data_IF_646765607869
#
_entry.id   IF_646765607869
#
_cell.length_a   1.000
_cell.length_b   1.000
_cell.length_c   1.000
_cell.angle_alpha   90.00
_cell.angle_beta   90.00
_cell.angle_gamma   90.00
#
_symmetry.space_group_name_H-M   'P 1'
#
loop_
_entity.id
_entity.type
_entity.pdbx_description
1 polymer ?
#
# COMPACT_ATOMS: atom_id res chain seq x y z
N UNK A 1 2.09 12.04 -40.52
CA UNK A 1 2.61 10.57 -39.87
C UNK A 1 2.40 10.80 -38.48
N UNK A 2 2.03 10.15 -37.93
CA UNK A 2 1.47 9.97 -36.75
C UNK A 2 2.22 8.57 -36.34
N UNK A 3 3.07 8.77 -35.61
CA UNK A 3 4.26 7.67 -35.02
C UNK A 3 3.18 6.46 -34.54
N UNK A 4 3.08 5.25 -34.48
CA UNK A 4 2.35 4.69 -34.04
C UNK A 4 2.50 4.27 -32.31
N UNK A 5 3.67 4.85 -31.33
CA UNK A 5 4.00 5.00 -30.30
C UNK A 5 2.88 6.37 -29.41
N UNK A 6 2.74 7.41 -30.07
CA UNK A 6 1.51 7.82 -29.81
C UNK A 6 0.22 7.50 -29.69
N UNK A 7 -0.52 6.93 -30.46
CA UNK A 7 -2.12 6.57 -30.51
C UNK A 7 -1.94 5.46 -30.03
N UNK A 8 -1.34 4.49 -29.08
CA UNK A 8 -1.18 3.79 -28.35
C UNK A 8 -1.26 4.32 -26.89
N UNK A 9 -0.79 5.31 -26.58
CA UNK A 9 -0.53 6.49 -25.40
C UNK A 9 -2.11 7.04 -25.40
N UNK A 10 -2.74 7.51 -26.33
CA UNK A 10 -4.09 8.25 -26.28
C UNK A 10 -5.18 7.37 -26.30
N UNK A 11 -4.82 6.51 -26.53
CA UNK A 11 -6.03 5.02 -26.37
C UNK A 11 -6.19 4.77 -25.04
N UNK A 12 -4.90 3.94 -24.34
CA UNK A 12 -5.00 3.87 -23.14
C UNK A 12 -5.75 4.99 -22.10
N UNK A 13 -4.58 6.28 -22.19
CA UNK A 13 -5.32 7.29 -21.53
C UNK A 13 -6.91 8.08 -21.79
N UNK A 14 -7.89 7.90 -22.82
CA UNK A 14 -9.27 7.27 -22.55
C UNK A 14 -10.06 6.13 -22.07
N UNK A 15 -8.90 5.31 -21.96
CA UNK A 15 -9.95 4.17 -21.49
C UNK A 15 -9.78 4.36 -19.40
N UNK A 16 -8.76 5.03 -19.20
CA UNK A 16 -8.26 5.53 -18.06
C UNK A 16 -9.65 6.59 -17.22
N UNK A 17 -9.53 7.53 -18.70
CA UNK A 17 -10.81 8.47 -18.19
C UNK A 17 -12.10 8.07 -18.17
N UNK A 18 -12.46 6.86 -18.97
CA UNK A 18 -13.71 6.49 -19.05
C UNK A 18 -14.27 5.92 -17.79
N UNK A 19 -12.88 5.28 -16.97
CA UNK A 19 -13.17 4.32 -15.88
C UNK A 19 -13.45 5.46 -14.87
N UNK A 20 -12.44 6.56 -14.76
CA UNK A 20 -12.81 7.87 -13.69
C UNK A 20 -13.96 8.32 -14.00
N UNK A 21 -14.82 8.85 -14.77
CA UNK A 21 -16.25 9.26 -15.03
C UNK A 21 -16.88 8.54 -14.90
N UNK A 22 -16.91 6.69 -15.10
CA UNK A 22 -17.90 6.06 -14.89
C UNK A 22 -18.21 5.53 -12.99
N UNK A 23 -16.75 5.81 -12.30
CA UNK A 23 -16.60 6.05 -11.08
C UNK A 23 -17.66 7.69 -10.05
N UNK A 24 -17.10 8.39 -10.84
CA UNK A 24 -17.97 9.54 -10.44
C UNK A 24 -19.66 9.28 -10.84
N UNK A 25 -19.80 8.62 -12.02
CA UNK A 25 -20.97 8.54 -11.58
C UNK A 25 -21.89 7.95 -10.89
N UNK A 26 -21.35 6.62 -9.96
CA UNK A 26 -22.07 6.44 -8.96
C UNK A 26 -22.43 6.72 -7.44
N UNK A 27 -23.15 6.14 -6.70
CA UNK A 27 -23.33 5.97 -5.35
C UNK A 27 -22.28 5.64 -4.56
N UNK A 28 -22.54 5.67 -3.46
CA UNK A 28 -21.39 5.25 -2.94
C UNK A 28 -21.47 3.27 -2.55
N UNK A 29 -22.22 3.24 -2.18
CA UNK A 29 -22.26 1.19 -2.74
C UNK A 29 -22.10 0.90 -4.18
N UNK A 30 -22.82 2.04 -4.96
CA UNK A 30 -21.69 1.52 -6.40
C UNK A 30 -20.19 1.76 -6.90
N UNK A 31 -19.83 2.56 -6.18
CA UNK A 31 -18.09 2.90 -5.97
C UNK A 31 -17.85 1.81 -5.64
N UNK A 32 -18.15 1.11 -4.16
CA UNK A 32 -17.78 0.24 -3.45
C UNK A 32 -17.47 -1.16 -4.31
N UNK A 33 -18.90 -1.24 -4.94
CA UNK A 33 -19.15 -2.65 -5.74
C UNK A 33 -17.69 -2.38 -7.11
N UNK A 34 -17.58 -1.16 -7.41
CA UNK A 34 -16.88 -1.27 -9.24
C UNK A 34 -15.18 -1.12 -7.99
N UNK A 35 -14.73 -0.59 -6.86
CA UNK A 35 -13.60 -0.87 -6.93
C UNK A 35 -13.32 -2.25 -6.35
N UNK A 36 -13.87 -3.06 -6.00
CA UNK A 36 -13.92 -4.63 -5.26
C UNK A 36 -14.07 -5.40 -6.94
N UNK A 37 -14.51 -4.45 -8.11
CA UNK A 37 -14.57 -5.62 -9.29
C UNK A 37 -13.72 -5.36 -10.25
N UNK A 38 -12.72 -4.48 -9.47
CA UNK A 38 -11.47 -3.64 -10.46
C UNK A 38 -10.42 -4.79 -10.60
N UNK A 39 -9.88 -5.16 -12.31
CA UNK A 39 -9.41 -6.19 -12.41
C UNK A 39 -8.36 -5.86 -13.56
N UNK A 40 -8.08 -4.68 -13.78
CA UNK A 40 -6.94 -3.94 -15.10
C UNK A 40 -5.93 -3.57 -14.30
N UNK A 41 -4.71 -3.02 -15.33
CA UNK A 41 -3.30 -3.00 -15.02
C UNK A 41 -3.80 -1.04 -14.32
N UNK A 42 -2.94 -0.90 -13.51
CA UNK A 42 -2.90 0.47 -12.76
C UNK A 42 -1.83 1.00 -13.47
N UNK A 43 -2.47 1.64 -14.61
CA UNK A 43 -1.45 3.38 -15.26
C UNK A 43 -1.13 3.96 -14.22
N UNK A 44 -0.33 4.93 -14.48
CA UNK A 44 0.17 6.65 -13.63
C UNK A 44 -1.22 6.96 -13.60
N UNK A 45 -2.45 7.45 -14.65
CA UNK A 45 -3.36 8.10 -14.76
C UNK A 45 -4.79 7.68 -13.41
N UNK A 46 -4.61 6.36 -13.35
CA UNK A 46 -5.56 5.33 -12.81
C UNK A 46 -4.92 5.70 -11.24
N UNK A 47 -3.55 5.29 -11.23
CA UNK A 47 -2.76 5.23 -9.97
C UNK A 47 -2.93 6.49 -9.06
N UNK A 48 -3.24 7.55 -9.93
CA UNK A 48 -3.34 9.14 -9.14
C UNK A 48 -4.70 9.48 -8.87
N UNK A 49 -5.20 8.53 -10.09
CA UNK A 49 -6.85 8.61 -9.20
C UNK A 49 -7.30 7.53 -7.85
N UNK A 50 -6.45 6.48 -8.35
CA UNK A 50 -6.96 5.84 -6.81
C UNK A 50 -6.11 6.56 -5.52
N UNK A 51 -5.56 7.17 -5.64
CA UNK A 51 -4.29 7.85 -4.39
C UNK A 51 -5.67 9.17 -4.06
N UNK A 52 -5.83 9.68 -5.35
CA UNK A 52 -6.88 10.83 -4.80
C UNK A 52 -8.23 10.20 -4.07
N UNK A 53 -8.80 9.21 -4.45
CA UNK A 53 -9.87 8.60 -3.74
C UNK A 53 -9.58 8.39 -2.30
N UNK A 54 -8.25 7.55 -1.77
CA UNK A 54 -7.34 7.28 -0.72
C UNK A 54 -7.81 8.75 0.30
N UNK A 55 -6.88 9.73 -0.28
CA UNK A 55 -7.33 10.89 -0.02
C UNK A 55 -8.37 11.67 0.30
N UNK A 56 -9.30 11.26 0.33
CA UNK A 56 -10.21 11.97 -0.07
C UNK A 56 -11.68 12.14 1.27
N UNK A 57 -12.98 12.91 0.79
CA UNK A 57 -14.09 12.70 2.27
C UNK A 57 -14.58 11.86 1.68
N UNK A 58 -14.48 11.22 1.00
CA UNK A 58 -15.56 9.78 0.45
C UNK A 58 -16.09 8.95 1.69
N UNK A 59 -16.51 8.00 1.56
CA UNK A 59 -16.71 6.95 2.46
C UNK A 59 -15.58 5.89 3.19
N UNK A 60 -15.32 5.63 4.33
CA UNK A 60 -13.72 5.21 4.39
C UNK A 60 -14.00 3.60 3.75
N UNK A 61 -15.02 2.83 3.51
CA UNK A 61 -15.16 1.32 2.64
C UNK A 61 -14.61 1.74 1.31
N UNK A 62 -14.88 2.83 0.76
CA UNK A 62 -14.39 3.12 -0.64
C UNK A 62 -13.28 3.40 -0.85
N UNK A 63 -12.79 4.36 0.31
CA UNK A 63 -11.19 4.72 0.47
C UNK A 63 -10.40 3.36 0.71
N UNK A 64 -10.81 2.46 1.70
CA UNK A 64 -10.02 1.14 1.72
C UNK A 64 -9.80 0.67 0.37
N UNK A 65 -11.07 0.33 -0.34
CA UNK A 65 -11.33 -0.47 -1.65
C UNK A 65 -9.74 0.68 -2.58
N UNK A 66 -9.78 1.41 -2.49
CA UNK A 66 -8.99 2.42 -3.64
C UNK A 66 -7.75 1.87 -2.63
N UNK A 67 -7.28 2.07 -1.90
CA UNK A 67 -5.95 1.80 -1.12
C UNK A 67 -5.23 0.34 -1.01
N UNK A 68 -6.23 -0.85 -1.30
CA UNK A 68 -6.23 -2.07 -1.68
C UNK A 68 -5.39 -2.07 -3.16
N UNK A 69 -6.55 -1.61 -4.16
CA UNK A 69 -5.79 -1.19 -5.74
C UNK A 69 -4.65 -1.09 -5.51
N UNK A 70 -4.04 0.23 -5.10
CA UNK A 70 -2.90 0.63 -4.84
C UNK A 70 -1.58 -0.31 -5.01
N UNK A 71 -1.95 -1.30 -3.64
CA UNK A 71 -1.20 -1.89 -3.43
C UNK A 71 -0.65 -3.19 -3.93
N UNK A 72 -2.55 -3.84 -4.71
CA UNK A 72 -2.17 -5.08 -5.29
C UNK A 72 -2.39 -4.85 -6.80
N UNK A 73 -2.51 -3.74 -7.73
CA UNK A 73 -2.33 -3.54 -9.13
C UNK A 73 -1.14 -2.34 -9.12
N UNK A 74 -0.35 -3.12 -10.25
CA UNK A 74 0.82 -2.40 -10.57
C UNK A 74 0.87 -2.19 -12.16
N UNK A 75 1.51 -1.19 -12.64
CA UNK A 75 1.32 -0.89 -14.14
C UNK A 75 3.27 -0.19 -14.14
N UNK A 76 3.34 0.35 -15.15
CA UNK A 76 4.71 1.08 -15.11
C UNK A 76 4.97 2.48 -15.30
N UNK A 77 5.28 2.40 -13.78
CA UNK A 77 5.41 3.77 -13.50
C UNK A 77 6.43 3.95 -12.09
N UNK A 78 6.82 4.53 -11.70
CA UNK A 78 7.55 5.22 -10.01
C UNK A 78 6.87 5.47 -9.13
N UNK A 79 6.60 4.33 -8.04
CA UNK A 79 5.06 3.83 -6.87
C UNK A 79 5.47 4.86 -5.91
N UNK A 80 6.80 5.49 -5.74
CA UNK A 80 7.27 6.42 -4.63
C UNK A 80 6.15 7.67 -4.50
N UNK A 81 5.37 8.05 -5.26
CA UNK A 81 4.30 9.27 -5.02
C UNK A 81 3.37 8.87 -3.98
N UNK A 82 3.05 7.29 -4.38
CA UNK A 82 1.80 6.29 -3.84
C UNK A 82 2.70 5.79 -1.86
N UNK A 83 3.96 5.59 -2.16
CA UNK A 83 4.28 5.21 -0.83
C UNK A 83 4.08 6.57 0.04
N UNK A 84 4.77 7.81 -0.39
CA UNK A 84 4.79 9.36 0.21
C UNK A 84 3.28 9.43 0.68
N UNK A 85 2.57 9.26 0.06
CA UNK A 85 0.99 9.40 0.32
C UNK A 85 0.35 8.63 1.38
N UNK A 86 0.40 7.26 1.24
CA UNK A 86 0.16 6.20 2.10
C UNK A 86 0.51 6.59 3.38
N UNK A 87 2.18 6.97 3.65
CA UNK A 87 3.13 6.99 4.82
C UNK A 87 2.47 8.78 5.70
N UNK A 88 1.86 9.58 4.76
CA UNK A 88 1.20 10.75 4.96
C UNK A 88 0.05 10.34 5.76
N UNK A 89 -0.77 9.70 5.06
CA UNK A 89 -2.26 8.83 5.68
C UNK A 89 -2.02 8.64 6.96
N UNK A 90 -1.24 7.44 7.02
CA UNK A 90 -0.86 6.82 8.46
C UNK A 90 -0.31 7.60 9.30
N UNK A 91 0.48 8.76 9.05
CA UNK A 91 0.90 9.64 9.94
C UNK A 91 0.05 10.22 10.54
N UNK A 92 -1.42 10.53 9.90
CA UNK A 92 -2.56 11.33 9.92
C UNK A 92 -3.52 10.75 11.03
N UNK A 93 -3.30 9.61 11.26
CA UNK A 93 -3.15 8.64 12.42
C UNK A 93 -4.93 8.93 13.15
N UNK A 94 -4.78 9.72 14.19
CA UNK A 94 -5.98 10.02 14.72
C UNK A 94 -7.00 10.58 14.03
N UNK A 95 -6.86 11.30 12.91
CA UNK A 95 -7.98 12.17 12.01
C UNK A 95 -8.57 11.33 11.44
N UNK A 96 -7.94 9.99 11.06
CA UNK A 96 -8.37 8.68 10.27
C UNK A 96 -9.26 7.58 10.60
N UNK A 97 -9.70 7.01 10.17
CA UNK A 97 -10.69 5.46 10.43
C UNK A 97 -9.39 4.39 10.54
N UNK A 98 -9.25 3.58 11.70
CA UNK A 98 -8.14 2.82 11.78
C UNK A 98 -8.31 1.42 10.67
N UNK A 99 -9.51 1.19 10.27
CA UNK A 99 -9.37 0.38 9.59
C UNK A 99 -8.78 1.13 8.11
N UNK A 100 -8.56 2.04 7.94
CA UNK A 100 -8.11 2.72 6.52
C UNK A 100 -6.57 2.76 6.57
N UNK A 101 -6.67 2.83 7.86
CA UNK A 101 -4.89 2.96 8.36
C UNK A 101 -4.22 1.95 8.12
N UNK A 102 -4.82 1.05 8.98
CA UNK A 102 -4.40 -0.65 8.80
C UNK A 102 -4.08 -1.07 6.89
N UNK A 103 -5.27 -0.77 6.60
CA UNK A 103 -5.15 -1.10 4.66
C UNK A 103 -3.85 -0.42 4.17
N UNK A 104 -3.94 0.80 4.17
CA UNK A 104 -2.99 1.25 3.93
C UNK A 104 -1.40 1.17 4.45
N UNK A 105 -1.48 0.64 5.45
CA UNK A 105 -0.06 -0.10 5.79
C UNK A 105 0.27 -1.22 5.04
N UNK A 106 -1.18 -2.54 4.89
CA UNK A 106 -1.02 -3.58 3.94
C UNK A 106 -0.66 -3.38 2.95
N UNK A 107 -1.35 -2.19 1.73
CA UNK A 107 -0.99 -1.85 0.35
C UNK A 107 0.42 -1.26 0.61
N UNK A 108 1.12 -0.37 1.81
CA UNK A 108 2.18 -0.12 1.19
C UNK A 108 3.07 -1.84 1.19
N UNK A 109 2.77 -2.11 2.50
CA UNK A 109 3.80 -3.69 2.28
C UNK A 109 3.79 -4.58 1.24
N UNK A 110 2.79 -3.70 -0.13
CA UNK A 110 2.48 -4.83 -1.47
C UNK A 110 3.77 -4.06 -2.23
N UNK A 111 3.89 -2.69 -1.89
CA UNK A 111 4.60 -1.83 -3.03
C UNK A 111 6.20 -2.39 -2.98
N UNK A 112 7.09 -1.31 -3.77
CA UNK A 112 8.54 -1.66 -4.14
C UNK A 112 9.33 -1.18 -2.89
N UNK A 113 9.61 -1.51 -1.79
CA UNK A 113 10.10 -0.89 -0.29
C UNK A 113 11.18 -0.73 -0.59
N UNK A 114 12.10 0.80 -0.14
CA UNK A 114 13.00 1.16 0.34
C UNK A 114 13.66 1.12 1.52
N UNK A 115 14.50 1.88 2.22
CA UNK A 115 14.81 1.69 3.61
C UNK A 115 14.25 2.62 4.85
N UNK A 116 13.50 3.40 4.16
CA UNK A 116 12.61 4.65 4.62
C UNK A 116 11.25 3.86 5.01
N UNK A 117 10.81 3.54 4.18
CA UNK A 117 9.41 2.86 4.20
C UNK A 117 9.64 1.53 5.44
N UNK A 118 10.53 1.20 5.62
CA UNK A 118 10.77 -0.08 6.53
C UNK A 118 11.30 0.63 7.90
N UNK A 119 11.72 1.33 7.84
CA UNK A 119 12.48 2.25 8.99
C UNK A 119 10.67 2.91 9.68
N UNK A 120 9.79 3.59 8.49
CA UNK A 120 8.49 4.31 9.56
C UNK A 120 7.87 3.01 9.85
N UNK A 121 7.76 1.88 8.88
CA UNK A 121 6.87 0.49 10.28
C UNK A 121 7.80 0.43 11.28
N UNK A 122 8.89 0.00 11.50
CA UNK A 122 9.47 -0.32 12.51
C UNK A 122 9.16 0.86 13.34
N UNK A 123 9.36 2.01 13.53
CA UNK A 123 8.79 3.49 14.14
C UNK A 123 7.10 2.95 14.83
N UNK A 124 6.41 2.84 13.65
CA UNK A 124 5.11 2.63 14.12
C UNK A 124 5.26 1.49 16.07
N UNK A 125 5.61 0.06 15.00
CA UNK A 125 6.10 -0.35 16.72
C UNK A 125 6.85 0.12 17.82
N UNK A 126 7.81 0.50 17.24
CA UNK A 126 8.66 1.15 18.18
C UNK A 126 7.84 2.55 19.42
N UNK A 127 7.45 3.25 18.60
CA UNK A 127 6.32 4.39 19.60
C UNK A 127 5.35 3.51 20.33
N UNK A 128 5.27 2.23 20.16
CA UNK A 128 3.72 2.13 20.85
C UNK A 128 2.33 2.16 20.45
N UNK A 129 2.50 2.99 18.95
CA UNK A 129 1.17 3.31 18.58
C UNK A 129 -0.43 2.18 18.80
N UNK A 130 -1.56 2.92 18.12
CA UNK A 130 -2.51 1.46 18.33
C UNK A 130 -2.45 0.38 17.84
N UNK A 131 -2.57 -1.32 18.89
CA UNK A 131 -2.07 -2.64 18.44
C UNK A 131 -2.54 -3.18 17.06
N UNK A 132 -3.51 -2.70 16.33
CA UNK A 132 -3.42 -2.71 14.97
C UNK A 132 -2.68 -2.58 14.31
N UNK A 133 -2.21 -1.28 14.22
CA UNK A 133 -1.27 -0.44 13.69
C UNK A 133 -0.25 -1.03 13.66
N UNK A 134 0.54 -1.27 15.27
CA UNK A 134 1.51 -1.75 15.11
C UNK A 134 1.50 -3.45 14.39
N UNK A 135 0.57 -3.82 14.49
CA UNK A 135 0.10 -5.40 14.47
C UNK A 135 0.52 -5.92 12.05
N UNK A 136 -0.19 -4.64 11.64
CA UNK A 136 0.24 -4.54 10.17
C UNK A 136 1.71 -3.94 10.15
N UNK A 137 2.47 -3.21 10.75
CA UNK A 137 3.46 -2.55 10.28
C UNK A 137 4.76 -3.78 10.58
N UNK A 138 4.32 -4.60 11.56
CA UNK A 138 5.11 -5.76 11.71
C UNK A 138 4.78 -7.01 10.57
N UNK A 139 3.62 -6.64 10.21
CA UNK A 139 3.46 -7.71 9.32
C UNK A 139 4.36 -7.22 7.67
N UNK A 140 4.03 -5.96 7.53
CA UNK A 140 4.94 -5.39 6.20
C UNK A 140 6.44 -5.79 6.90
N UNK A 141 7.17 -5.46 7.67
CA UNK A 141 8.40 -5.89 7.86
C UNK A 141 8.39 -7.42 7.69
N UNK A 142 7.67 -8.70 8.16
CA UNK A 142 7.68 -9.94 7.86
C UNK A 142 7.35 -10.14 6.36
N UNK A 143 6.73 -9.32 5.78
CA UNK A 143 6.53 -9.85 4.71
C UNK A 143 7.81 -9.34 3.48
N UNK A 144 8.62 -8.28 4.27
CA UNK A 144 9.84 -7.85 3.41
C UNK A 144 11.66 -8.23 4.00
N UNK A 145 10.88 -9.39 4.91
CA UNK A 145 12.01 -10.13 5.38
C UNK A 145 13.21 -10.01 4.57
N UNK A 146 13.30 -10.50 3.66
CA UNK A 146 14.31 -10.37 2.53
C UNK A 146 15.36 -9.08 2.15
N UNK A 147 14.53 -8.10 2.65
CA UNK A 147 15.39 -6.80 2.06
C UNK A 147 16.32 -6.58 3.26
N UNK A 148 17.32 -6.05 3.30
CA UNK A 148 18.54 -6.19 4.59
C UNK A 148 18.18 -4.97 5.31
N UNK A 149 17.16 -3.76 5.09
CA UNK A 149 16.73 -3.20 6.09
C UNK A 149 15.80 -3.70 6.80
N UNK A 150 14.79 -4.29 6.31
CA UNK A 150 13.55 -5.50 7.06
C UNK A 150 13.87 -6.22 7.80
N UNK A 151 15.16 -7.16 7.16
CA UNK A 151 15.99 -7.91 8.16
C UNK A 151 16.45 -7.31 9.61
N UNK A 152 17.30 -6.08 9.27
CA UNK A 152 17.66 -5.44 10.59
C UNK A 152 16.98 -5.15 11.47
N UNK A 153 15.25 -4.38 11.09
CA UNK A 153 14.78 -4.00 11.95
C UNK A 153 13.88 -4.92 12.97
N UNK A 154 14.22 -6.30 11.85
CA UNK A 154 13.35 -7.61 12.72
C UNK A 154 14.53 -7.84 13.67
N UNK A 155 15.82 -7.61 13.77
CA UNK A 155 16.66 -8.29 14.25
C UNK A 155 16.47 -7.22 15.96
N UNK A 156 16.18 -5.68 15.39
CA UNK A 156 16.28 -5.07 16.57
C UNK A 156 14.76 -5.60 17.49
N UNK A 157 14.14 -5.48 16.76
CA UNK A 157 12.33 -6.42 17.67
C UNK A 157 12.90 -8.03 18.50
N UNK A 158 14.06 -8.45 18.20
CA UNK A 158 13.78 -10.27 18.98
C UNK A 158 13.75 -9.80 20.20
N UNK A 159 14.07 -8.77 21.23
CA UNK A 159 13.75 -8.61 22.39
C UNK A 159 12.19 -7.35 22.79
N UNK A 160 11.85 -7.37 21.71
CA UNK A 160 10.39 -6.22 21.93
C UNK A 160 9.46 -7.10 22.34
N UNK A 161 8.75 -6.66 24.14
CA UNK A 161 8.11 -7.37 24.68
C UNK A 161 6.90 -7.99 23.56
N UNK A 162 6.09 -7.54 22.80
CA UNK A 162 5.09 -8.03 21.85
C UNK A 162 5.62 -8.66 20.44
N UNK A 163 6.47 -8.27 19.72
CA UNK A 163 7.11 -8.77 18.92
C UNK A 163 8.10 -9.80 18.78
N UNK A 164 8.48 -9.72 19.83
CA UNK A 164 9.91 -10.36 19.93
C UNK A 164 10.51 -11.75 19.32
N UNK A 165 9.31 -12.53 19.68
CA UNK A 165 8.67 -13.95 19.61
C UNK A 165 8.51 -14.27 17.66
N UNK A 166 7.67 -13.52 17.45
CA UNK A 166 6.99 -13.44 16.03
C UNK A 166 8.91 -12.55 15.03
N UNK A 167 8.99 -11.70 15.81
CA UNK A 167 10.55 -11.46 14.93
C UNK A 167 11.75 -12.67 14.96
N UNK A 168 12.30 -13.51 15.58
CA UNK A 168 12.66 -14.23 15.88
C UNK A 168 12.21 -15.61 14.44
N UNK A 169 10.71 -15.58 14.75
CA UNK A 169 10.28 -16.93 13.90
C UNK A 169 10.74 -16.36 12.01
N UNK A 170 10.32 -14.89 12.04
CA UNK A 170 10.79 -14.22 10.69
C UNK A 170 11.88 -14.23 10.07
N UNK A 171 13.19 -14.36 11.62
CA UNK A 171 14.50 -14.68 11.02
C UNK A 171 14.67 -16.09 10.27
N UNK A 172 14.59 -16.89 11.05
CA UNK A 172 14.61 -18.00 10.97
C UNK A 172 13.95 -18.59 9.85
N UNK A 173 12.82 -18.33 9.27
CA UNK A 173 12.86 -18.33 8.15
C UNK A 173 13.50 -18.13 6.77
N UNK A 174 14.13 -16.75 6.66
CA UNK A 174 14.75 -16.53 5.98
C UNK A 174 15.91 -17.59 6.10
N UNK A 175 16.53 -17.81 7.02
CA UNK A 175 17.69 -18.83 7.03
C UNK A 175 17.45 -20.21 6.54
N UNK A 176 16.24 -20.41 6.39
CA UNK A 176 15.55 -21.46 5.62
C UNK A 176 15.39 -21.97 4.52
N UNK A 177 14.92 -20.58 4.19
CA UNK A 177 14.94 -20.41 2.51
C UNK A 177 16.12 -20.53 1.94
N UNK A 178 17.46 -19.53 2.51
CA UNK A 178 18.21 -19.43 1.98
C UNK A 178 19.14 -20.53 2.00
N UNK A 179 18.52 -22.20 2.40
CA UNK A 179 19.36 -23.10 2.22
C UNK A 179 19.63 -23.64 0.54
N UNK A 180 20.21 -23.95 -0.01
CA UNK A 180 20.01 -24.43 -1.05
C UNK A 180 19.81 -26.12 -1.42
#
# INVERSE_FOLDING_TARGET
MTHPDYMFSEMDMQASQALVDHFHSLDDGGKQCFLRGFQQPLDQSLATFMLSVVSSDQDDDVRIEAAKILGLYRGDYDDAFIRSALIQLINAGDSEDDSLIVNCIHSLALLDLGADEINFALSIIEQERYVLFQSAAFSLLEQNRRLPAARAALERLVDNRNYGKAARRALDRVQLEDKP
#
